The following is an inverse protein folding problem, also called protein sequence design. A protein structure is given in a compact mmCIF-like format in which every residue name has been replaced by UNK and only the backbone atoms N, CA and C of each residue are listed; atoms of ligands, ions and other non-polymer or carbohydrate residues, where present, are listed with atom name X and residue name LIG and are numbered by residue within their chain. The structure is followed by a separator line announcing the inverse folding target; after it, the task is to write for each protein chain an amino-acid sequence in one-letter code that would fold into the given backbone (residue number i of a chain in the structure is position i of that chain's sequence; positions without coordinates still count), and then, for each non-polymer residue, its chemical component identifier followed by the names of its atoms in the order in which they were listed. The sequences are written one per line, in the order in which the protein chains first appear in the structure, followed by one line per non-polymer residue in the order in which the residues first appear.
data_IF_707868317041
#
_entry.id   IF_707868317041
#
_cell.length_a   1.000
_cell.length_b   1.000
_cell.length_c   1.000
_cell.angle_alpha   90.00
_cell.angle_beta   90.00
_cell.angle_gamma   90.00
#
_symmetry.space_group_name_H-M   'P 1'
#
loop_
_entity.id
_entity.type
_entity.pdbx_description
1 polymer ?
#
# COMPACT_ATOMS: atom_id res chain seq x y z
N UNK A 1 18.76 13.07 8.16
CA UNK A 1 19.58 12.55 8.10
C UNK A 1 21.23 13.08 8.88
N UNK A 2 21.82 11.75 9.10
CA UNK A 2 22.86 11.71 9.83
C UNK A 2 24.08 13.02 8.57
N UNK A 3 23.43 12.13 7.80
CA UNK A 3 24.45 12.69 6.50
C UNK A 3 23.50 13.62 5.03
N UNK A 4 24.16 13.39 3.94
CA UNK A 4 22.82 14.17 3.18
C UNK A 4 22.30 15.36 3.13
N UNK A 5 21.86 15.28 1.84
CA UNK A 5 20.59 16.79 2.19
C UNK A 5 19.43 15.83 1.36
N UNK A 6 18.08 16.22 2.02
CA UNK A 6 16.28 15.62 1.56
C UNK A 6 15.89 16.63 0.98
N UNK A 7 15.77 16.77 -0.14
CA UNK A 7 15.00 17.21 -1.24
C UNK A 7 13.49 17.33 -1.62
N UNK A 8 12.72 17.95 -1.14
CA UNK A 8 11.16 17.60 -1.44
C UNK A 8 10.72 18.70 -2.07
N UNK A 9 9.76 18.78 -2.80
CA UNK A 9 8.75 19.52 -3.72
C UNK A 9 8.33 20.70 -2.67
N UNK A 10 8.17 22.06 -2.85
CA UNK A 10 7.45 22.96 -1.66
C UNK A 10 5.88 22.46 -1.84
N UNK A 11 5.17 22.57 -0.92
CA UNK A 11 4.01 22.12 -0.63
C UNK A 11 3.41 21.10 -0.60
N UNK A 12 4.52 20.12 -0.55
CA UNK A 12 4.22 18.49 -0.51
C UNK A 12 3.13 18.07 0.37
N UNK A 13 2.05 17.27 -0.51
CA UNK A 13 1.16 16.98 0.86
C UNK A 13 2.09 15.59 0.73
N UNK A 14 2.14 15.05 2.52
CA UNK A 14 2.68 13.66 3.08
C UNK A 14 1.51 12.95 3.12
N UNK A 15 0.90 11.67 3.21
CA UNK A 15 0.02 11.22 3.81
C UNK A 15 1.00 9.93 4.43
N UNK A 16 1.15 9.66 5.74
CA UNK A 16 1.78 8.54 6.62
C UNK A 16 0.68 7.91 7.37
N UNK A 17 1.41 6.24 6.85
CA UNK A 17 0.57 5.21 7.36
C UNK A 17 1.86 4.45 8.09
N UNK A 18 1.72 4.45 9.48
CA UNK A 18 2.75 3.39 10.29
C UNK A 18 2.38 2.19 10.22
N UNK A 19 3.35 1.12 10.48
CA UNK A 19 3.20 -0.10 10.65
C UNK A 19 2.09 -0.83 11.79
N UNK A 20 2.13 0.05 12.81
CA UNK A 20 0.87 -0.24 14.23
C UNK A 20 0.83 1.07 14.89
N UNK A 21 -0.31 1.03 15.47
CA UNK A 21 -0.46 2.24 16.27
C UNK A 21 -1.21 1.12 17.79
N UNK A 22 0.13 2.03 18.79
CA UNK A 22 -0.36 1.73 20.28
C UNK A 22 -1.85 1.89 20.45
N UNK A 23 -3.05 1.24 20.56
CA UNK A 23 -3.83 1.95 21.14
C UNK A 23 -4.36 1.95 22.78
N UNK A 24 -4.68 1.99 23.73
CA UNK A 24 -4.41 2.49 24.65
C UNK A 24 -5.82 1.95 25.27
N UNK A 25 -6.29 0.97 26.09
CA UNK A 25 -7.28 0.49 25.76
C UNK A 25 -8.54 1.49 27.27
N UNK A 26 -7.65 2.19 27.99
CA UNK A 26 -8.76 3.67 28.51
C UNK A 26 -8.51 4.93 27.93
N UNK A 27 -7.83 4.62 27.04
CA UNK A 27 -8.67 5.90 26.12
C UNK A 27 -9.78 5.71 24.92
N UNK A 28 -10.81 6.47 25.23
CA UNK A 28 -11.83 6.38 24.71
C UNK A 28 -11.82 7.29 23.06
N UNK A 29 -11.50 6.34 22.50
CA UNK A 29 -11.22 6.96 20.69
C UNK A 29 -12.35 6.57 19.94
N UNK A 30 -13.19 7.10 19.65
CA UNK A 30 -13.75 6.28 18.10
C UNK A 30 -12.52 6.50 16.93
N UNK A 31 -13.30 5.41 15.81
CA UNK A 31 -12.36 6.16 14.36
C UNK A 31 -13.04 7.26 13.72
N UNK A 32 -14.30 8.08 13.94
CA UNK A 32 -14.22 9.28 14.16
C UNK A 32 -12.95 10.30 14.30
N UNK A 33 -12.92 10.44 15.47
CA UNK A 33 -12.24 11.01 16.32
C UNK A 33 -10.76 11.02 15.90
N UNK A 34 -10.51 9.65 16.09
CA UNK A 34 -8.67 9.00 15.25
C UNK A 34 -8.72 9.57 14.08
N UNK A 35 -9.12 9.65 12.42
CA UNK A 35 -9.31 10.03 11.61
C UNK A 35 -9.21 11.37 11.51
N UNK A 36 -9.79 11.95 12.22
CA UNK A 36 -10.16 13.84 12.06
C UNK A 36 -9.21 14.46 13.18
N UNK A 37 -8.46 13.50 14.20
CA UNK A 37 -7.94 14.56 15.14
C UNK A 37 -6.76 15.36 14.39
N UNK A 38 -6.51 16.26 14.44
CA UNK A 38 -5.14 17.38 14.15
C UNK A 38 -5.25 17.33 12.34
N UNK A 39 -6.08 17.15 12.03
CA UNK A 39 -6.38 16.93 10.40
C UNK A 39 -7.27 18.30 10.20
N UNK A 40 -6.83 19.00 9.35
CA UNK A 40 -7.71 19.94 8.43
C UNK A 40 -8.22 19.17 7.70
N UNK A 41 -9.52 19.28 7.51
CA UNK A 41 -10.45 18.22 6.50
C UNK A 41 -11.88 18.79 6.72
N UNK A 42 -12.78 18.31 5.56
CA UNK A 42 -14.52 18.62 5.09
C UNK A 42 -14.72 17.77 5.12
N UNK A 43 -16.10 18.23 5.58
CA UNK A 43 -17.09 16.92 5.57
C UNK A 43 -17.02 15.90 4.10
N UNK A 44 -17.36 16.50 3.23
CA UNK A 44 -17.01 16.26 1.33
C UNK A 44 -15.94 14.78 1.81
N UNK A 45 -14.69 15.73 1.68
CA UNK A 45 -13.48 14.90 2.16
C UNK A 45 -13.46 13.68 3.05
N UNK A 46 -14.32 14.09 4.13
CA UNK A 46 -14.17 12.70 5.00
C UNK A 46 -15.20 11.84 4.50
N UNK A 47 -16.29 12.17 3.96
CA UNK A 47 -17.14 10.78 3.84
C UNK A 47 -16.65 10.42 2.46
N UNK A 48 -16.11 10.92 1.30
CA UNK A 48 -15.46 9.84 0.21
C UNK A 48 -14.26 9.36 0.79
N UNK A 49 -13.67 9.41 1.02
CA UNK A 49 -12.30 8.69 2.24
C UNK A 49 -13.31 7.36 2.87
N UNK A 50 -14.04 7.58 3.80
CA UNK A 50 -14.40 6.62 4.45
C UNK A 50 -15.16 5.74 3.39
N UNK A 51 -16.11 6.10 2.44
CA UNK A 51 -16.77 5.44 1.14
C UNK A 51 -15.55 4.95 0.72
N UNK A 52 -14.70 5.25 -0.13
CA UNK A 52 -13.32 4.52 -0.66
C UNK A 52 -13.04 3.71 -0.62
N UNK A 53 -12.71 3.79 1.47
CA UNK A 53 -11.92 2.58 1.63
C UNK A 53 -12.90 1.52 2.58
N UNK A 54 -13.90 1.82 2.45
CA UNK A 54 -14.95 0.90 2.65
C UNK A 54 -15.26 0.45 4.42
N UNK A 55 -15.42 1.60 5.40
CA UNK A 55 -15.37 1.69 6.76
C UNK A 55 -16.01 2.48 7.52
N UNK A 56 -17.85 3.06 6.57
CA UNK A 56 -18.47 3.62 7.31
C UNK A 56 -19.12 3.07 8.55
N UNK A 57 -19.35 1.27 8.31
CA UNK A 57 -19.47 0.64 9.68
C UNK A 57 -18.61 0.65 10.39
N UNK A 58 -17.39 1.31 10.52
CA UNK A 58 -16.70 1.68 11.85
C UNK A 58 -16.20 2.80 12.24
N UNK A 59 -17.07 3.60 11.50
CA UNK A 59 -16.69 5.64 12.25
C UNK A 59 -17.23 5.63 13.58
N UNK A 60 -18.13 5.20 14.15
CA UNK A 60 -18.81 5.16 15.20
C UNK A 60 -17.88 4.69 16.47
N UNK A 61 -17.08 3.25 15.86
CA UNK A 61 -16.83 1.78 16.91
C UNK A 61 -15.47 2.71 17.53
N UNK A 62 -15.24 2.12 18.74
CA UNK A 62 -14.28 2.13 19.52
C UNK A 62 -12.59 1.62 18.92
N UNK A 63 -11.79 2.41 18.77
CA UNK A 63 -10.81 1.67 18.35
C UNK A 63 -9.81 0.13 18.73
N UNK A 64 -10.11 0.06 20.30
CA UNK A 64 -9.63 -1.15 20.85
C UNK A 64 -10.92 -2.06 20.60
N UNK A 65 -11.55 -2.11 19.74
CA UNK A 65 -12.48 -3.48 19.38
C UNK A 65 -12.34 -3.79 18.03
N UNK A 66 -11.42 -3.29 17.56
CA UNK A 66 -11.22 -3.26 15.78
C UNK A 66 -10.51 -4.73 15.31
N UNK A 67 -10.49 -5.37 14.78
CA UNK A 67 -9.74 -6.54 13.89
C UNK A 67 -8.33 -5.85 13.46
N UNK A 68 -7.38 -6.02 13.05
CA UNK A 68 -6.60 -6.12 12.78
C UNK A 68 -6.53 -5.38 11.01
N UNK A 69 -7.41 -6.25 10.37
CA UNK A 69 -7.83 -5.69 9.08
C UNK A 69 -8.70 -4.67 9.25
N UNK A 70 -9.38 -4.01 9.66
CA UNK A 70 -10.34 -3.23 10.23
C UNK A 70 -9.22 -1.62 10.38
N UNK A 71 -8.44 -1.77 11.44
CA UNK A 71 -7.11 -1.13 11.69
C UNK A 71 -6.37 -0.72 10.97
N UNK A 72 -6.27 -1.42 9.94
CA UNK A 72 -5.44 -1.72 8.64
C UNK A 72 -5.92 -0.47 7.47
N UNK A 73 -7.14 -0.48 7.31
CA UNK A 73 -7.72 0.08 6.72
C UNK A 73 -8.18 1.75 7.57
N UNK A 74 -8.53 1.77 8.88
CA UNK A 74 -8.49 3.01 9.44
C UNK A 74 -7.44 3.77 9.55
N UNK A 75 -6.02 3.01 9.38
CA UNK A 75 -4.84 3.80 9.42
C UNK A 75 -4.84 4.49 7.88
N UNK A 76 -4.90 3.67 6.81
CA UNK A 76 -4.98 4.38 5.47
C UNK A 76 -5.91 5.44 5.22
N UNK A 77 -7.25 5.19 5.77
CA UNK A 77 -7.92 6.37 5.65
C UNK A 77 -7.74 7.61 6.30
N UNK A 78 -6.90 7.70 7.60
CA UNK A 78 -6.35 8.58 8.05
C UNK A 78 -5.46 9.17 7.62
N UNK A 79 -4.34 8.51 6.56
CA UNK A 79 -3.30 8.70 5.56
C UNK A 79 -3.75 9.58 4.33
N UNK A 80 -5.08 9.40 3.72
CA UNK A 80 -5.80 9.65 2.61
C UNK A 80 -6.77 10.92 2.77
N UNK A 81 -7.09 11.19 4.30
CA UNK A 81 -7.63 12.72 4.52
C UNK A 81 -7.42 13.75 3.85
N UNK A 82 -6.28 14.20 3.91
CA UNK A 82 -6.21 15.61 3.43
C UNK A 82 -5.35 15.64 1.71
N UNK A 83 -6.28 14.62 0.93
CA UNK A 83 -5.53 14.15 0.09
C UNK A 83 -3.79 14.59 -0.56
N UNK A 84 -3.12 13.76 -0.13
CA UNK A 84 -1.77 13.84 -0.03
C UNK A 84 -1.27 13.69 -1.69
N UNK A 85 0.07 14.16 -1.92
CA UNK A 85 0.11 13.94 -3.37
C UNK A 85 1.26 12.95 -2.97
N UNK A 86 1.86 12.38 -2.16
CA UNK A 86 2.75 11.30 -2.09
C UNK A 86 2.07 10.57 -0.79
N UNK A 87 2.02 9.35 -0.87
CA UNK A 87 1.34 7.87 0.49
C UNK A 87 2.69 7.42 0.64
N UNK A 88 3.33 7.47 1.72
CA UNK A 88 4.05 6.29 2.46
C UNK A 88 3.29 5.08 3.30
N UNK A 89 3.41 4.44 2.60
CA UNK A 89 2.89 3.03 3.72
C UNK A 89 4.38 2.31 4.34
N UNK A 90 4.35 1.89 5.58
CA UNK A 90 4.95 1.62 6.29
C UNK A 90 4.47 -0.10 6.94
N UNK A 91 5.35 -1.27 6.03
CA UNK A 91 4.40 -1.90 6.45
C UNK A 91 2.81 -2.56 6.41
N UNK A 92 2.01 -2.05 5.23
CA UNK A 92 1.03 -1.94 5.38
C UNK A 92 -0.16 -3.06 5.35
N UNK A 93 0.66 -4.11 5.39
CA UNK A 93 -0.55 -5.50 5.73
C UNK A 93 -0.01 -6.66 6.43
N UNK A 94 1.14 -6.05 7.38
CA UNK A 94 1.76 -7.39 8.35
C UNK A 94 1.22 -8.34 9.34
N UNK A 95 -0.01 -7.62 9.71
CA UNK A 95 -1.05 -7.99 10.56
C UNK A 95 -2.02 -8.61 10.08
N UNK A 96 -2.37 -8.62 8.82
CA UNK A 96 -3.01 -10.15 8.05
C UNK A 96 -3.26 -11.05 7.86
N UNK A 97 -3.89 -11.75 7.54
CA UNK A 97 -3.69 -13.13 6.70
C UNK A 97 -3.52 -12.73 5.14
N UNK A 98 -3.79 -13.87 4.93
CA UNK A 98 -3.21 -13.96 3.38
C UNK A 98 -4.35 -13.60 2.44
N UNK A 99 -5.82 -13.99 3.04
CA UNK A 99 -6.86 -13.07 2.39
C UNK A 99 -7.02 -11.69 2.43
N UNK A 100 -6.74 -11.42 3.47
CA UNK A 100 -6.53 -9.80 4.28
C UNK A 100 -5.70 -8.91 3.50
N UNK A 101 -4.38 -9.91 3.42
CA UNK A 101 -3.38 -9.18 2.06
C UNK A 101 -3.66 -8.36 1.08
N UNK A 102 -4.42 -9.99 0.31
CA UNK A 102 -4.37 -9.51 -1.01
C UNK A 102 -5.71 -8.68 -1.12
N UNK A 103 -6.66 -8.55 0.00
CA UNK A 103 -7.66 -7.54 -0.12
C UNK A 103 -7.19 -6.35 -0.15
N UNK A 104 -6.43 -6.13 0.69
CA UNK A 104 -5.52 -4.66 1.18
C UNK A 104 -4.40 -4.14 -0.13
N UNK A 105 -4.11 -5.34 -0.61
CA UNK A 105 -3.19 -4.67 -1.95
C UNK A 105 -4.16 -3.96 -2.75
N UNK A 106 -5.56 -5.01 -3.32
CA UNK A 106 -5.97 -4.35 -4.41
C UNK A 106 -6.19 -3.08 -3.85
N UNK A 107 -7.09 -2.56 -2.64
CA UNK A 107 -7.25 -1.30 -2.43
C UNK A 107 -6.20 -0.47 -2.70
N UNK A 108 -5.48 -0.83 -1.93
CA UNK A 108 -4.39 0.18 -2.64
C UNK A 108 -4.06 0.40 -4.25
N UNK A 109 -3.88 -0.21 -4.73
CA UNK A 109 -4.18 -0.20 -6.28
C UNK A 109 -4.96 0.10 -7.10
N UNK A 110 -6.60 0.02 -6.25
CA UNK A 110 -7.57 1.51 -6.73
C UNK A 110 -7.41 2.84 -6.69
N UNK A 111 -7.28 2.73 -5.37
CA UNK A 111 -6.61 4.20 -4.52
C UNK A 111 -5.52 4.91 -5.89
N UNK A 112 -4.53 4.22 -6.05
CA UNK A 112 -3.48 4.37 -7.26
C UNK A 112 -4.23 5.22 -8.42
N UNK A 113 -5.18 3.63 -8.80
CA UNK A 113 -5.92 3.91 -9.84
C UNK A 113 -6.52 5.34 -10.16
N UNK A 114 -7.33 6.10 -9.10
CA UNK A 114 -8.26 6.42 -8.67
C UNK A 114 -7.99 7.94 -8.35
N UNK A 115 -6.69 8.20 -8.23
CA UNK A 115 -6.49 9.19 -7.23
C UNK A 115 -4.62 9.83 -8.13
N UNK A 116 -4.51 10.72 -8.31
CA UNK A 116 -3.27 11.25 -8.93
C UNK A 116 -2.17 11.42 -7.79
N UNK A 117 -1.62 10.20 -7.06
CA UNK A 117 -0.81 10.06 -6.21
C UNK A 117 0.23 9.31 -6.32
N UNK A 118 1.47 9.79 -6.17
CA UNK A 118 2.30 8.50 -5.82
C UNK A 118 2.66 8.02 -4.30
N UNK A 119 2.84 6.60 -4.66
CA UNK A 119 2.96 5.87 -3.17
C UNK A 119 4.18 5.38 -3.21
N UNK A 120 5.04 5.45 -2.02
CA UNK A 120 5.91 4.77 -1.67
C UNK A 120 5.96 3.86 -0.58
N UNK A 121 5.97 2.42 -0.61
CA UNK A 121 5.55 1.54 0.51
C UNK A 121 7.11 0.74 0.52
N UNK A 122 7.11 0.78 2.00
CA UNK A 122 7.98 -0.50 2.68
C UNK A 122 7.27 -1.79 3.12
N UNK A 123 7.84 -2.76 2.73
CA UNK A 123 7.70 -4.40 3.09
C UNK A 123 8.62 -4.91 2.46
N UNK A 124 8.53 -6.18 3.69
CA UNK A 124 9.44 -7.12 3.71
C UNK A 124 8.89 -8.88 2.74
N UNK A 125 7.77 -8.17 2.29
CA UNK A 125 6.87 -9.32 1.67
C UNK A 125 7.05 -9.24 0.53
N UNK A 126 8.43 -10.13 -0.37
CA UNK A 126 8.94 -10.14 -1.72
C UNK A 126 7.71 -10.02 -2.82
N UNK A 127 6.91 -11.48 -2.31
CA UNK A 127 5.72 -11.64 -3.50
C UNK A 127 4.47 -10.28 -3.79
N UNK A 128 4.41 -9.92 -2.95
CA UNK A 128 3.62 -8.53 -2.89
C UNK A 128 4.24 -7.69 -3.48
N UNK A 129 4.94 -6.68 -3.31
CA UNK A 129 6.23 -6.43 -3.93
C UNK A 129 6.00 -6.18 -5.18
N UNK A 130 6.89 -7.29 -5.35
CA UNK A 130 7.08 -7.61 -6.91
C UNK A 130 5.78 -7.49 -7.45
N UNK A 131 4.49 -7.91 -7.26
CA UNK A 131 3.37 -8.33 -8.17
C UNK A 131 2.80 -6.66 -8.14
N UNK A 132 2.66 -5.81 -6.96
CA UNK A 132 2.05 -4.75 -6.65
C UNK A 132 2.96 -3.59 -7.19
N UNK A 133 4.17 -3.54 -7.62
CA UNK A 133 4.89 -2.41 -7.59
C UNK A 133 5.40 -1.90 -9.13
N UNK A 134 5.55 -0.79 -9.75
CA UNK A 134 6.11 -0.75 -10.60
C UNK A 134 7.84 -0.18 -10.53
N UNK A 135 8.33 -0.05 -9.23
CA UNK A 135 9.21 0.14 -9.07
C UNK A 135 9.72 -0.49 -7.62
N UNK A 136 10.85 -1.28 -7.62
CA UNK A 136 11.67 -1.89 -6.40
C UNK A 136 13.28 -1.15 -6.13
N UNK A 137 12.92 -1.07 -4.77
CA UNK A 137 14.78 -0.71 -4.49
C UNK A 137 15.25 -1.53 -2.93
N UNK A 138 15.88 -2.24 -3.27
CA UNK A 138 16.47 -2.91 -2.49
C UNK A 138 17.77 -2.05 -1.32
N UNK A 139 16.94 -2.68 -0.10
CA UNK A 139 17.96 -2.03 0.84
C UNK A 139 18.22 -2.73 1.49
N UNK A 140 19.74 -2.87 2.08
CA UNK A 140 20.68 -3.66 3.11
C UNK A 140 22.16 -3.07 3.02
N UNK A 141 21.63 -2.11 4.23
CA UNK A 141 22.69 -0.57 4.36
C UNK A 141 22.85 0.44 3.24
N UNK A 142 22.61 -0.23 2.07
CA UNK A 142 23.16 0.74 1.08
C UNK A 142 21.83 -0.04 0.36
N UNK A 143 21.76 1.27 -1.19
CA UNK A 143 20.77 0.49 -2.21
C UNK A 143 21.21 -0.14 -2.79
N UNK A 144 21.46 -1.74 -2.64
CA UNK A 144 21.58 -2.95 -3.54
C UNK A 144 21.23 -3.08 -4.73
N UNK A 145 20.46 -2.95 -4.90
CA UNK A 145 19.41 -3.46 -6.51
C UNK A 145 18.18 -2.19 -6.27
N UNK A 146 18.21 -1.50 -8.02
CA UNK A 146 16.83 -1.12 -8.08
C UNK A 146 16.45 -1.03 -9.60
N UNK A 147 15.38 -1.17 -9.48
CA UNK A 147 14.73 -1.54 -10.98
C UNK A 147 13.18 -1.64 -11.26
N UNK A 148 12.57 -2.14 -12.50
CA UNK A 148 11.28 -2.89 -12.73
C UNK A 148 11.27 -3.87 -12.06
N UNK A 149 10.42 -4.99 -11.33
CA UNK A 149 10.45 -5.97 -10.38
C UNK A 149 11.00 -7.11 -11.50
N UNK A 150 11.29 -7.57 -12.44
CA UNK A 150 12.06 -8.37 -13.36
C UNK A 150 13.29 -8.18 -13.53
N UNK A 151 13.71 -7.07 -13.63
CA UNK A 151 15.25 -6.40 -13.84
C UNK A 151 15.93 -6.85 -11.87
N UNK A 152 15.35 -6.57 -10.95
CA UNK A 152 15.43 -6.79 -9.89
C UNK A 152 15.40 -8.28 -9.08
N UNK A 153 14.74 -9.18 -9.79
CA UNK A 153 14.68 -10.30 -9.97
C UNK A 153 15.57 -11.01 -10.27
N UNK A 154 16.73 -10.73 -11.76
CA UNK A 154 17.52 -11.17 -11.81
C UNK A 154 19.13 -10.58 -11.75
N UNK A 155 18.63 -9.50 -11.02
CA UNK A 155 19.96 -8.77 -10.16
C UNK A 155 20.92 -9.81 -9.74
N UNK A 156 22.71 -10.05 -9.88
CA UNK A 156 23.33 -10.53 -8.21
C UNK A 156 23.17 -10.24 -7.57
N UNK A 157 22.83 -9.41 -6.93
CA UNK A 157 22.83 -8.89 -5.74
C UNK A 157 21.56 -9.26 -5.22
N UNK A 158 20.19 -9.36 -5.51
CA UNK A 158 19.12 -10.03 -4.64
C UNK A 158 19.06 -11.02 -5.08
N UNK A 159 19.85 -12.15 -5.97
CA UNK A 159 19.81 -13.64 -5.94
C UNK A 159 20.63 -13.71 -4.98
N UNK A 160 22.05 -13.44 -4.50
CA UNK A 160 22.97 -13.29 -3.23
C UNK A 160 22.13 -12.80 -1.89
N UNK A 161 21.29 -12.11 -2.06
CA UNK A 161 20.53 -11.54 -0.69
C UNK A 161 19.16 -12.86 -0.49
N UNK A 162 18.60 -12.98 -1.80
CA UNK A 162 17.07 -13.85 -1.36
C UNK A 162 17.07 -15.18 -1.96
N UNK A 163 18.66 -16.01 -2.38
CA UNK A 163 18.49 -17.27 -2.83
C UNK A 163 17.75 -17.25 -4.49
N UNK A 164 18.72 -18.00 -5.31
CA UNK A 164 18.04 -18.46 -6.38
C UNK A 164 16.73 -18.66 -6.85
N UNK A 165 16.20 -19.59 -5.90
CA UNK A 165 14.82 -20.46 -6.02
C UNK A 165 14.04 -19.22 -5.91
N UNK A 166 14.24 -18.25 -4.52
CA UNK A 166 13.32 -16.99 -3.96
C UNK A 166 12.72 -16.32 -5.94
N UNK A 167 14.24 -15.69 -6.50
CA UNK A 167 14.48 -15.16 -7.69
C UNK A 167 14.13 -15.71 -8.83
N UNK A 168 13.95 -17.34 -9.00
CA UNK A 168 13.01 -18.10 -10.37
C UNK A 168 11.60 -17.55 -9.61
N UNK A 169 10.82 -17.87 -8.40
CA UNK A 169 9.79 -17.74 -8.42
C UNK A 169 8.64 -16.59 -9.09
N UNK A 170 9.69 -15.52 -8.36
CA UNK A 170 9.14 -14.33 -8.93
C UNK A 170 9.70 -14.05 -9.93
N UNK A 171 10.60 -14.51 -11.10
CA UNK A 171 9.93 -14.45 -12.47
C UNK A 171 9.10 -15.34 -12.99
N UNK A 172 8.92 -16.55 -12.67
CA UNK A 172 7.29 -17.06 -13.21
C UNK A 172 6.19 -16.50 -12.82
N UNK A 173 5.91 -15.83 -11.76
CA UNK A 173 4.93 -15.35 -11.30
C UNK A 173 4.33 -13.98 -12.05
N UNK A 174 5.12 -13.57 -12.62
CA UNK A 174 5.00 -12.49 -13.62
C UNK A 174 4.59 -12.95 -15.03
N UNK A 175 5.21 -14.01 -15.59
CA UNK A 175 4.42 -14.38 -16.90
C UNK A 175 3.15 -14.81 -17.06
N UNK A 176 2.68 -15.78 -15.28
CA UNK A 176 0.86 -16.03 -15.74
C UNK A 176 0.36 -14.69 -15.54
N UNK A 177 0.85 -13.42 -15.10
CA UNK A 177 -0.26 -12.24 -14.70
C UNK A 177 -0.74 -11.56 -16.48
N UNK A 178 0.56 -11.60 -17.41
CA UNK A 178 1.05 -10.73 -18.58
C UNK A 178 -0.71 -11.26 -19.74
N UNK A 179 -0.38 -13.08 -19.71
CA UNK A 179 -1.09 -13.85 -20.22
C UNK A 179 -2.79 -13.64 -20.34
N UNK A 180 -2.87 -13.16 -18.68
CA UNK A 180 -4.60 -13.18 -18.55
C UNK A 180 -5.08 -11.61 -18.63
N UNK A 181 -4.24 -10.97 -18.98
CA UNK A 181 -5.02 -9.98 -19.63
C UNK A 181 -5.25 -9.63 -21.55
N UNK A 182 -4.82 -10.66 -22.12
CA UNK A 182 -4.64 -10.63 -23.57
C UNK A 182 -6.00 -11.35 -23.76
N UNK A 183 -6.28 -12.33 -22.94
CA UNK A 183 -7.51 -13.06 -23.38
C UNK A 183 -8.83 -12.98 -23.51
N UNK A 184 -8.75 -11.48 -23.05
CA UNK A 184 -10.03 -10.39 -22.93
C UNK A 184 -10.30 -9.69 -23.61
N UNK A 185 -9.69 -9.51 -25.03
CA UNK A 185 -10.23 -8.73 -25.93
C UNK A 185 -10.27 -9.67 -27.32
N UNK A 186 -10.56 -10.95 -27.08
CA UNK A 186 -11.30 -12.01 -28.80
C UNK A 186 -12.44 -12.24 -28.26
N UNK A 187 -13.47 -12.36 -27.42
CA UNK A 187 -14.80 -12.29 -27.57
C UNK A 187 -15.48 -11.41 -28.17
N UNK A 188 -14.93 -10.76 -28.56
CA UNK A 188 -16.63 -9.23 -29.44
C UNK A 188 -15.89 -9.62 -31.01
N UNK A 189 -16.39 -10.55 -31.34
CA UNK A 189 -16.79 -10.66 -32.96
C UNK A 189 -17.41 -11.97 -33.82
N UNK A 190 -18.93 -11.61 -34.17
CA UNK A 190 -19.31 -12.02 -35.03
C UNK A 190 -20.21 -13.52 -34.90
N UNK A 191 -21.54 -13.14 -34.26
CA UNK A 191 -22.61 -13.78 -35.18
C UNK A 191 -23.62 -12.94 -35.64
N UNK A 192 -23.88 -13.32 -37.22
CA UNK A 192 -24.95 -13.07 -38.08
C UNK A 192 -26.11 -12.80 -37.67
#
# INVERSE_FOLDING_TARGET
PNFGKIQKKDKLKIGYMPQSINVINTMPMTVKNFITVRKKYDDISFKQVISEIDIKHLVDKQLSVLSGGEMQRVLLARSLLNNPDLLVLDEPAQNLDISGQLSFYKLIQEIYSKRDISILMVSHDLHLVMVSTKKVLCLSNHICCSGKPQQVAQDPEFISMFGKDMANMMAVYQHTNHTSQIDNHLIDGEIK
#
